data_IF_968796970204
#
_entry.id   IF_968796970204
#
_cell.length_a   1.000
_cell.length_b   1.000
_cell.length_c   1.000
_cell.angle_alpha   90.00
_cell.angle_beta   90.00
_cell.angle_gamma   90.00
#
_symmetry.space_group_name_H-M   'P 1'
#
loop_
_entity.id
_entity.type
_entity.pdbx_description
1 polymer ?
#
# COMPACT_ATOMS: atom_id res chain seq x y z
N UNK A 1 9.39 9.82 -4.71
CA UNK A 1 8.40 9.26 -5.68
C UNK A 1 6.79 8.79 -4.88
N UNK A 2 5.52 8.45 -5.32
CA UNK A 2 4.91 7.81 -4.65
C UNK A 2 5.34 6.32 -3.95
N UNK A 3 5.94 5.61 -4.88
CA UNK A 3 6.09 4.18 -5.06
C UNK A 3 7.25 4.17 -3.74
N UNK A 4 8.53 5.15 -3.78
CA UNK A 4 9.09 4.90 -2.72
C UNK A 4 8.80 5.20 -1.19
N UNK A 5 7.64 6.01 -1.04
CA UNK A 5 6.82 6.12 0.10
C UNK A 5 6.05 5.07 0.55
N UNK A 6 5.81 4.43 -0.18
CA UNK A 6 4.93 2.87 0.16
C UNK A 6 5.89 2.00 0.23
N UNK A 7 6.96 1.87 -0.34
CA UNK A 7 8.18 1.39 -0.33
C UNK A 7 8.40 1.66 1.44
N UNK A 8 8.83 2.71 1.73
CA UNK A 8 9.24 2.53 3.26
C UNK A 8 7.90 3.11 4.30
N UNK A 9 6.91 2.80 3.87
CA UNK A 9 5.68 2.80 4.65
C UNK A 9 5.51 1.18 4.81
N UNK A 10 5.71 0.58 3.62
CA UNK A 10 5.34 -0.92 4.41
C UNK A 10 6.71 -1.24 5.36
N UNK A 11 7.70 -1.11 4.98
CA UNK A 11 9.08 -1.47 5.76
C UNK A 11 8.53 -1.47 7.46
N UNK A 12 7.65 -0.39 7.86
CA UNK A 12 7.29 -0.61 9.10
C UNK A 12 6.62 -2.18 10.05
N UNK A 13 5.62 -2.41 8.91
CA UNK A 13 4.65 -3.11 9.22
C UNK A 13 4.87 -4.48 8.35
N UNK A 14 5.93 -4.82 8.03
CA UNK A 14 6.13 -6.05 6.66
C UNK A 14 7.01 -6.35 6.55
N UNK A 15 7.82 -8.00 7.37
CA UNK A 15 8.89 -8.00 7.24
C UNK A 15 9.27 -8.43 5.79
N UNK A 16 10.77 -8.25 6.26
CA UNK A 16 11.62 -8.44 5.23
C UNK A 16 11.70 -9.22 3.98
N UNK A 17 11.45 -9.88 2.64
CA UNK A 17 11.20 -10.46 1.40
C UNK A 17 12.14 -10.18 0.14
N UNK A 18 12.53 -9.03 0.64
CA UNK A 18 13.49 -8.75 -0.77
C UNK A 18 15.01 -8.70 -0.91
N UNK A 19 15.37 -9.80 -0.71
CA UNK A 19 16.49 -10.74 -0.60
C UNK A 19 16.14 -11.72 -1.62
N UNK A 20 17.16 -11.64 -2.87
CA UNK A 20 17.59 -12.60 -3.50
C UNK A 20 18.69 -13.12 -3.73
N UNK A 21 19.24 -14.65 -4.20
CA UNK A 21 20.34 -15.47 -4.28
C UNK A 21 21.06 -14.95 -5.25
N UNK A 22 20.08 -14.79 -6.99
CA UNK A 22 20.95 -14.92 -8.04
C UNK A 22 20.37 -13.72 -8.60
N UNK A 23 21.35 -12.69 -8.95
CA UNK A 23 21.25 -11.29 -10.15
C UNK A 23 19.66 -12.17 -11.32
N UNK A 24 19.46 -12.62 -11.99
CA UNK A 24 18.76 -13.42 -13.25
C UNK A 24 17.26 -13.55 -12.51
N UNK A 25 17.02 -13.31 -10.97
CA UNK A 25 15.67 -13.42 -10.26
C UNK A 25 15.20 -12.16 -10.33
N UNK A 26 16.30 -11.40 -9.72
CA UNK A 26 15.89 -10.01 -9.60
C UNK A 26 16.30 -8.88 -10.42
N UNK A 27 16.90 -9.50 -11.42
CA UNK A 27 16.73 -8.67 -13.35
C UNK A 27 15.49 -9.45 -14.07
N UNK A 28 14.67 -10.16 -13.90
CA UNK A 28 13.34 -10.30 -14.47
C UNK A 28 12.29 -9.44 -13.80
N UNK A 29 12.79 -9.07 -12.55
CA UNK A 29 11.47 -7.92 -12.57
C UNK A 29 11.43 -6.59 -12.87
N UNK A 30 10.32 -6.54 -13.74
CA UNK A 30 10.18 -5.21 -14.05
C UNK A 30 9.75 -3.79 -12.91
N UNK A 31 11.02 -3.34 -12.95
CA UNK A 31 11.04 -2.40 -12.16
C UNK A 31 11.95 -1.18 -12.60
N UNK A 32 11.59 -0.11 -13.01
CA UNK A 32 12.04 1.44 -13.71
C UNK A 32 12.62 2.12 -12.49
N UNK A 33 12.35 2.30 -11.03
CA UNK A 33 12.47 3.47 -10.49
C UNK A 33 13.68 3.03 -9.11
N UNK A 34 13.77 1.29 -9.10
CA UNK A 34 15.19 1.45 -8.02
C UNK A 34 16.10 0.68 -8.99
N UNK A 35 17.18 0.78 -8.32
CA UNK A 35 19.00 0.21 -8.48
C UNK A 35 18.88 -1.17 -8.02
N UNK A 36 19.55 -2.30 -8.37
CA UNK A 36 19.83 -3.05 -8.00
C UNK A 36 21.38 -3.08 -7.19
N UNK A 37 21.54 -3.68 -6.07
CA UNK A 37 22.79 -3.75 -5.58
C UNK A 37 22.94 -5.19 -4.65
N UNK A 38 23.95 -4.97 -4.94
CA UNK A 38 24.87 -6.66 -3.96
C UNK A 38 25.21 -6.36 -2.81
N UNK A 39 25.11 -7.30 -1.66
CA UNK A 39 25.85 -7.24 -0.63
C UNK A 39 27.04 -7.59 -0.73
N UNK A 40 28.03 -6.83 -0.55
CA UNK A 40 29.51 -6.89 -0.74
C UNK A 40 30.26 -7.08 0.81
N UNK A 41 29.74 -6.14 1.67
CA UNK A 41 30.07 -6.68 3.47
C UNK A 41 29.45 -6.14 4.10
N UNK A 42 29.81 -7.03 5.10
CA UNK A 42 28.73 -7.39 6.46
C UNK A 42 29.35 -7.27 7.71
N UNK A 43 29.40 -6.43 8.26
CA UNK A 43 29.79 -6.12 9.95
C UNK A 43 28.83 -5.46 10.96
N UNK A 44 28.92 -5.94 12.17
CA UNK A 44 28.05 -6.02 13.31
C UNK A 44 27.31 -5.14 12.99
N UNK A 45 27.62 -3.76 12.57
CA UNK A 45 25.95 -2.89 11.98
C UNK A 45 26.45 -1.91 11.13
N UNK A 46 26.89 -2.31 10.26
CA UNK A 46 27.45 -1.86 8.29
C UNK A 46 27.06 -2.84 7.81
N UNK A 47 26.10 -2.48 6.90
CA UNK A 47 26.76 -3.55 5.28
C UNK A 47 26.57 -2.52 4.46
N UNK A 48 27.56 -2.91 3.56
CA UNK A 48 28.18 -2.20 2.45
C UNK A 48 27.39 -3.18 0.99
N UNK A 49 27.29 -2.39 0.71
CA UNK A 49 26.51 -2.71 -0.76
C UNK A 49 27.13 -2.16 -1.80
N UNK A 50 26.90 -2.61 -3.11
CA UNK A 50 27.53 -2.43 -4.05
C UNK A 50 26.39 -2.51 -5.25
N UNK A 51 26.20 -1.32 -5.83
CA UNK A 51 25.07 -0.90 -7.05
C UNK A 51 25.96 -1.61 -8.36
N UNK A 52 24.81 -2.82 -9.29
CA UNK A 52 25.30 -3.61 -10.21
C UNK A 52 25.49 -1.95 -10.95
N UNK A 53 24.96 -1.32 -11.61
CA UNK A 53 24.89 -0.27 -12.54
C UNK A 53 26.22 0.51 -12.70
N UNK A 54 26.66 1.05 -11.44
CA UNK A 54 27.50 1.97 -11.55
C UNK A 54 28.83 1.27 -10.96
N UNK A 55 28.99 0.21 -9.69
CA UNK A 55 29.88 0.04 -9.28
C UNK A 55 30.12 0.66 -8.02
N UNK A 56 29.42 1.77 -7.41
CA UNK A 56 29.78 2.21 -6.46
C UNK A 56 29.30 1.59 -5.18
N UNK A 57 30.22 2.00 -4.09
CA UNK A 57 29.89 1.22 -3.26
C UNK A 57 29.40 1.94 -2.03
N UNK A 58 28.33 1.44 -1.77
CA UNK A 58 28.03 1.99 -0.82
C UNK A 58 27.30 1.53 1.23
N UNK A 59 27.22 2.40 2.38
CA UNK A 59 27.05 1.93 3.21
C UNK A 59 25.98 1.95 3.59
N UNK A 60 24.82 0.69 3.95
CA UNK A 60 23.62 0.96 4.47
C UNK A 60 23.64 1.32 5.91
N UNK A 61 22.84 1.96 6.49
CA UNK A 61 22.97 2.83 7.81
C UNK A 61 21.91 2.39 8.73
N UNK A 62 22.69 1.42 9.78
CA UNK A 62 21.06 0.56 10.53
C UNK A 62 20.23 1.44 11.02
N UNK A 63 19.98 3.01 11.42
CA UNK A 63 19.15 3.56 12.11
C UNK A 63 18.18 3.55 11.06
N UNK A 64 18.17 3.57 9.74
CA UNK A 64 17.36 4.20 8.71
C UNK A 64 16.48 2.70 7.80
N UNK A 65 16.92 2.09 7.85
CA UNK A 65 17.15 0.22 7.00
C UNK A 65 16.68 -0.56 8.16
N UNK A 66 15.30 -0.44 8.89
CA UNK A 66 14.82 -1.15 9.87
C UNK A 66 13.41 -2.19 9.22
N UNK A 67 13.24 -2.71 9.05
CA UNK A 67 11.92 -3.71 8.47
C UNK A 67 11.36 -4.31 9.59
N UNK A 68 10.01 -4.56 9.90
CA UNK A 68 9.19 -5.18 10.01
C UNK A 68 8.22 -4.63 11.41
N UNK A 69 7.21 -5.10 12.00
CA UNK A 69 6.69 -4.50 13.39
C UNK A 69 7.55 -4.03 14.15
N UNK A 70 8.57 -5.40 13.91
CA UNK A 70 9.53 -5.48 15.42
C UNK A 70 10.88 -4.02 15.04
N UNK A 71 10.74 -3.75 13.81
CA UNK A 71 11.72 -3.11 13.58
C UNK A 71 13.52 -3.72 13.59
N UNK A 72 13.50 -5.10 12.55
CA UNK A 72 14.51 -5.47 12.25
C UNK A 72 15.88 -5.02 11.59
N UNK A 73 17.56 -4.98 12.75
CA UNK A 73 18.25 -4.48 11.56
C UNK A 73 18.42 -5.42 10.27
N UNK A 74 19.11 -4.50 9.28
CA UNK A 74 19.50 -4.95 8.57
C UNK A 74 20.12 -6.56 8.40
N UNK A 75 21.45 -6.17 9.13
CA UNK A 75 22.15 -7.46 9.44
C UNK A 75 21.47 -8.45 10.04
N UNK A 76 20.12 -8.57 10.14
CA UNK A 76 19.21 -9.93 10.65
C UNK A 76 18.70 -10.32 9.28
N UNK A 77 18.42 -9.91 8.20
CA UNK A 77 17.54 -9.98 7.19
C UNK A 77 18.42 -9.88 6.34
N UNK A 78 19.52 -9.38 5.77
CA UNK A 78 20.22 -9.25 4.29
C UNK A 78 21.88 -10.02 4.54
N UNK A 79 22.08 -11.13 3.72
CA UNK A 79 23.05 -11.98 3.67
C UNK A 79 24.36 -11.80 2.76
N UNK A 80 25.16 -12.10 3.00
CA UNK A 80 26.51 -11.64 1.93
C UNK A 80 25.71 -12.20 0.62
N UNK A 81 26.09 -11.90 -0.38
CA UNK A 81 25.97 -11.90 -1.78
C UNK A 81 24.26 -11.67 -1.99
N UNK A 82 23.85 -11.04 -1.32
CA UNK A 82 22.23 -11.31 -1.44
C UNK A 82 22.01 -10.29 -2.60
N UNK A 83 21.19 -10.19 -3.41
CA UNK A 83 20.98 -8.98 -4.23
C UNK A 83 19.12 -8.29 -3.98
N UNK A 84 19.87 -7.01 -3.60
CA UNK A 84 18.71 -6.26 -3.79
C UNK A 84 18.25 -5.04 -4.32
N UNK A 85 16.70 -4.52 -4.10
CA UNK A 85 16.87 -3.13 -4.48
C UNK A 85 17.17 -2.14 -3.86
N UNK A 86 17.42 -0.78 -3.94
CA UNK A 86 17.65 0.26 -3.34
C UNK A 86 16.80 1.32 -4.04
N UNK A 87 16.65 2.09 -3.39
CA UNK A 87 16.28 3.93 -3.73
C UNK A 87 17.10 4.57 -2.90
N UNK A 88 17.01 6.07 -3.42
CA UNK A 88 17.84 7.38 -2.82
C UNK A 88 16.93 8.33 -2.86
N UNK A 89 17.21 8.69 -1.24
CA UNK A 89 15.83 9.36 -0.77
C UNK A 89 16.22 10.53 0.02
N UNK A 90 16.34 11.81 -0.09
CA UNK A 90 16.84 12.83 0.58
C UNK A 90 18.49 12.59 0.98
N UNK A 91 19.31 12.71 0.66
CA UNK A 91 20.78 12.06 0.24
C UNK A 91 21.18 10.53 0.91
N UNK A 92 19.97 9.58 1.19
CA UNK A 92 20.06 8.67 2.08
C UNK A 92 19.88 7.53 0.59
N UNK A 93 20.19 6.39 1.34
CA UNK A 93 20.25 4.98 0.25
C UNK A 93 19.24 4.26 1.47
N UNK A 94 18.53 3.36 0.53
CA UNK A 94 17.29 2.66 1.13
C UNK A 94 17.18 1.38 0.44
N UNK A 95 17.43 -0.25 1.33
CA UNK A 95 17.12 -1.32 0.94
C UNK A 95 15.44 -0.72 0.64
N UNK A 96 15.09 -1.73 -0.18
CA UNK A 96 13.48 -1.62 -0.49
C UNK A 96 13.25 -2.73 -1.02
N UNK A 97 12.11 -3.11 -0.97
CA UNK A 97 11.32 -4.99 -1.56
C UNK A 97 9.91 -4.29 -2.31
N UNK A 98 9.70 -4.96 -3.36
CA UNK A 98 8.33 -4.67 -4.00
C UNK A 98 7.34 -4.91 -3.06
N UNK A 99 6.12 -3.75 -2.82
CA UNK A 99 5.10 -3.73 -2.25
C UNK A 99 3.88 -4.68 -2.44
N UNK A 100 3.29 -5.29 -1.47
CA UNK A 100 2.05 -5.65 -1.67
C UNK A 100 0.85 -5.23 -1.05
N UNK A 101 1.04 -3.99 -0.96
CA UNK A 101 0.37 -2.79 -0.79
C UNK A 101 -0.19 -2.22 -2.50
N UNK A 102 -1.37 -2.12 -2.48
CA UNK A 102 -1.81 -1.68 -3.63
C UNK A 102 -2.91 -1.02 -3.46
N UNK A 103 -3.49 0.27 -4.75
CA UNK A 103 -4.22 1.06 -4.46
C UNK A 103 -4.81 1.46 -5.82
N UNK A 104 -5.87 2.48 -6.03
CA UNK A 104 -6.28 2.77 -7.01
C UNK A 104 -6.88 4.11 -6.49
N UNK A 105 -6.96 4.94 -7.65
CA UNK A 105 -7.33 6.40 -7.58
C UNK A 105 -8.55 6.58 -8.91
N UNK A 106 -9.55 7.25 -8.44
CA UNK A 106 -10.73 8.06 -9.54
C UNK A 106 -10.52 9.25 -9.64
N UNK A 107 -10.10 10.13 -10.71
CA UNK A 107 -10.73 11.61 -10.58
C UNK A 107 -11.86 11.55 -11.28
N UNK A 108 -12.87 12.56 -11.11
CA UNK A 108 -14.06 12.52 -11.56
C UNK A 108 -14.43 14.67 -11.84
N UNK A 109 -15.17 14.93 -12.87
CA UNK A 109 -15.84 16.07 -13.06
C UNK A 109 -17.08 15.95 -12.07
N UNK A 110 -17.00 17.00 -11.27
CA UNK A 110 -18.45 17.12 -10.01
C UNK A 110 -19.64 17.57 -10.61
N UNK A 111 -19.55 17.96 -11.70
CA UNK A 111 -20.99 18.73 -12.72
C UNK A 111 -21.26 17.80 -13.65
N UNK A 112 -20.18 16.94 -14.56
CA UNK A 112 -20.96 16.11 -15.33
C UNK A 112 -20.75 14.46 -15.45
N UNK A 113 -20.19 14.28 -14.37
CA UNK A 113 -19.67 12.96 -13.62
C UNK A 113 -18.45 12.19 -14.91
N UNK A 114 -18.27 13.16 -15.66
CA UNK A 114 -16.70 12.44 -16.64
C UNK A 114 -15.65 12.12 -15.59
N UNK A 115 -14.99 10.60 -16.11
CA UNK A 115 -13.88 10.67 -15.70
C UNK A 115 -12.48 10.89 -16.35
N UNK A 116 -11.82 11.89 -15.41
CA UNK A 116 -10.92 12.95 -15.93
C UNK A 116 -9.76 12.00 -15.86
N UNK A 117 -9.14 11.43 -15.27
CA UNK A 117 -8.13 10.32 -14.85
C UNK A 117 -8.55 8.96 -13.80
N UNK A 118 -7.81 7.86 -14.03
CA UNK A 118 -7.61 6.70 -13.39
C UNK A 118 -6.90 5.78 -13.31
N UNK A 119 -6.44 5.45 -12.28
CA UNK A 119 -5.24 4.44 -12.52
C UNK A 119 -5.50 3.18 -10.89
N UNK A 120 -5.93 2.25 -11.66
CA UNK A 120 -6.12 0.93 -10.86
C UNK A 120 -5.27 0.19 -10.35
N UNK A 121 -3.52 0.67 -10.30
CA UNK A 121 -2.87 -0.28 -9.46
C UNK A 121 -1.70 0.60 -9.75
N UNK A 122 -1.10 0.23 -9.08
CA UNK A 122 0.74 0.98 -8.26
C UNK A 122 1.45 0.13 -9.19
N UNK A 123 1.78 -1.13 -10.10
CA UNK A 123 2.61 -1.33 -11.01
C UNK A 123 1.69 -2.17 -12.12
N UNK A 124 1.09 -1.84 -13.81
CA UNK A 124 0.54 -2.47 -14.27
C UNK A 124 1.52 -4.11 -14.80
N UNK A 125 2.64 -4.04 -14.70
CA UNK A 125 3.55 -5.59 -15.05
C UNK A 125 3.41 -6.56 -13.99
N UNK A 126 3.20 -6.33 -12.88
CA UNK A 126 3.24 -6.84 -11.48
C UNK A 126 1.55 -7.53 -11.37
N UNK A 127 0.36 -6.40 -11.86
CA UNK A 127 -0.65 -6.94 -11.87
C UNK A 127 -1.75 -5.93 -12.41
N UNK A 128 -2.30 -6.60 -13.87
CA UNK A 128 -3.00 -6.22 -14.61
C UNK A 128 -4.63 -5.81 -14.45
N UNK A 129 -4.61 -6.44 -12.73
CA UNK A 129 -6.30 -5.92 -12.30
C UNK A 129 -6.42 -4.56 -11.65
N UNK A 130 -7.31 -4.25 -12.36
CA UNK A 130 -7.94 -2.72 -12.39
C UNK A 130 -9.35 -2.71 -11.18
N UNK A 131 -8.39 -1.90 -9.82
CA UNK A 131 -8.81 -1.66 -8.62
C UNK A 131 -10.18 -0.76 -8.87
N UNK A 132 -10.18 0.31 -9.68
CA UNK A 132 -11.02 0.78 -10.33
C UNK A 132 -12.40 0.07 -10.45
N UNK A 133 -12.22 -1.01 -11.67
CA UNK A 133 -13.32 -1.48 -12.69
C UNK A 133 -14.03 -2.87 -11.58
N UNK A 134 -12.82 -3.43 -11.25
CA UNK A 134 -12.70 -4.86 -10.99
C UNK A 134 -12.80 -5.33 -10.04
N UNK A 135 -12.62 -4.65 -8.62
CA UNK A 135 -12.75 -4.87 -7.42
C UNK A 135 -13.83 -4.69 -6.98
N UNK A 136 -14.36 -5.59 -6.32
CA UNK A 136 -15.99 -5.85 -5.98
C UNK A 136 -15.48 -5.22 -4.08
N UNK A 137 -16.14 -4.28 -3.74
CA UNK A 137 -15.59 -4.17 -2.55
C UNK A 137 -16.82 -3.47 -1.86
N UNK A 138 -16.97 -3.85 -0.31
CA UNK A 138 -17.80 -3.14 0.59
C UNK A 138 -18.04 -1.37 0.30
N UNK A 139 -18.83 -0.83 0.45
CA UNK A 139 -18.75 0.71 0.43
C UNK A 139 -18.43 0.82 1.82
N UNK A 140 -18.81 0.37 2.46
CA UNK A 140 -18.91 1.25 4.02
C UNK A 140 -19.86 2.11 4.15
N UNK A 141 -19.28 3.54 4.54
CA UNK A 141 -20.07 4.45 4.92
C UNK A 141 -20.29 5.61 3.43
N UNK A 142 -19.55 4.60 2.84
CA UNK A 142 -19.57 5.36 1.14
C UNK A 142 -20.86 5.51 1.10
N UNK A 143 -21.44 4.52 1.06
CA UNK A 143 -23.09 4.64 0.79
C UNK A 143 -24.01 5.47 1.10
N UNK A 144 -23.71 6.48 2.09
CA UNK A 144 -24.38 6.85 2.94
C UNK A 144 -25.24 8.46 1.88
N UNK A 145 -23.91 9.04 1.26
CA UNK A 145 -24.68 10.25 0.52
C UNK A 145 -25.79 9.50 -0.25
N UNK A 146 -26.36 7.94 -1.27
CA UNK A 146 -27.13 8.11 -1.69
C UNK A 146 -28.29 7.79 -1.35
N UNK A 147 -28.25 6.68 0.04
CA UNK A 147 -29.47 7.18 1.06
C UNK A 147 -30.10 8.67 1.48
N UNK A 148 -28.92 9.49 1.48
CA UNK A 148 -29.80 11.09 1.78
C UNK A 148 -29.77 11.07 0.98
N UNK A 149 -29.67 11.03 -0.46
CA UNK A 149 -30.21 12.16 -1.82
C UNK A 149 -31.56 11.55 -1.78
N UNK A 150 -31.76 9.66 -1.84
CA UNK A 150 -32.96 9.54 -2.23
C UNK A 150 -34.21 9.69 -0.78
N UNK A 151 -33.57 9.49 0.18
CA UNK A 151 -34.39 10.47 1.22
C UNK A 151 -34.99 11.72 0.91
N UNK A 152 -33.78 13.01 0.29
CA UNK A 152 -34.37 14.35 0.24
C UNK A 152 -35.55 14.17 -0.73
N UNK A 153 -35.06 13.37 -1.83
CA UNK A 153 -35.70 13.17 -3.26
C UNK A 153 -37.51 12.93 -3.40
N UNK A 154 -37.38 11.71 -2.19
CA UNK A 154 -38.95 11.70 -1.52
C UNK A 154 -39.70 13.32 -0.70
N UNK A 155 -39.01 14.35 -0.87
CA UNK A 155 -39.72 15.07 -0.20
C UNK A 155 -40.16 15.27 1.12
N UNK A 156 -40.24 14.07 1.89
CA UNK A 156 -40.47 13.66 3.11
C UNK A 156 -39.47 14.30 4.29
N UNK A 157 -38.33 14.47 3.51
CA UNK A 157 -36.84 14.59 4.46
C UNK A 157 -36.23 16.23 3.99
N UNK A 158 -36.12 16.82 4.70
CA UNK A 158 -35.13 18.45 4.39
C UNK A 158 -33.66 18.22 5.37
N UNK A 159 -32.81 18.63 4.68
CA UNK A 159 -31.55 18.35 4.97
C UNK A 159 -31.77 18.61 6.60
N UNK A 160 -32.29 19.84 7.38
CA UNK A 160 -32.46 19.98 9.01
C UNK A 160 -33.52 18.93 9.19
N UNK A 161 -33.89 18.05 8.97
CA UNK A 161 -34.77 17.72 9.53
C UNK A 161 -34.32 16.54 10.69
N UNK A 162 -34.77 16.57 11.81
CA UNK A 162 -34.59 15.88 13.13
C UNK A 162 -34.97 14.41 12.70
N UNK A 163 -33.77 13.68 13.27
CA UNK A 163 -34.00 11.93 13.06
C UNK A 163 -33.92 11.24 14.40
N UNK A 164 -34.74 10.66 14.90
CA UNK A 164 -33.96 10.40 16.55
C UNK A 164 -33.00 9.22 15.82
N UNK A 165 -31.67 8.99 16.39
CA UNK A 165 -31.22 7.91 16.91
C UNK A 165 -31.03 7.31 17.92
N UNK A 166 -31.92 6.08 17.64
CA UNK A 166 -32.33 5.22 18.31
C UNK A 166 -32.09 3.57 18.18
N UNK A 167 -31.97 2.62 19.42
CA UNK A 167 -32.00 1.05 18.57
C UNK A 167 -32.87 0.96 17.91
N UNK A 168 -32.65 0.11 16.89
CA UNK A 168 -33.47 0.03 15.53
C UNK A 168 -32.95 -1.64 15.95
N UNK A 169 -34.13 -2.50 15.76
CA UNK A 169 -34.00 -4.10 16.22
C UNK A 169 -34.53 -4.19 14.90
N UNK A 170 -33.23 -5.29 13.77
CA UNK A 170 -33.76 -5.42 12.66
C UNK A 170 -33.75 -7.48 12.65
N UNK A 171 -35.27 -7.83 12.87
CA UNK A 171 -34.99 -8.95 12.54
C UNK A 171 -34.46 -10.09 10.98
N UNK A 172 -34.01 -10.54 11.14
CA UNK A 172 -32.96 -10.89 9.61
C UNK A 172 -33.75 -11.70 9.46
N UNK A 173 -35.08 -12.60 9.62
CA UNK A 173 -35.14 -13.89 9.43
C UNK A 173 -34.59 -14.88 10.15
N UNK A 174 -35.56 -16.42 9.26
CA UNK A 174 -34.44 -17.66 9.33
C UNK A 174 -33.68 -18.43 10.47
N UNK A 175 -34.18 -17.83 11.65
CA UNK A 175 -32.94 -18.56 12.70
C UNK A 175 -31.83 -17.85 13.23
N UNK A 176 -31.94 -16.60 12.57
CA UNK A 176 -30.60 -15.59 12.36
C UNK A 176 -31.14 -14.70 13.97
N UNK A 177 -30.22 -14.16 14.58
CA UNK A 177 -30.28 -13.71 15.49
C UNK A 177 -30.50 -12.25 15.04
N UNK A 178 -31.42 -11.27 16.39
CA UNK A 178 -32.08 -9.88 15.69
C UNK A 178 -30.54 -9.09 15.78
N UNK A 179 -30.22 -8.41 14.43
CA UNK A 179 -29.73 -7.69 14.40
C UNK A 179 -29.51 -6.18 15.27
N UNK A 180 -28.98 -5.52 15.85
CA UNK A 180 -28.63 -4.33 16.85
C UNK A 180 -27.55 -3.95 16.30
N UNK A 181 -27.73 -2.61 15.84
CA UNK A 181 -26.39 -1.42 15.29
C UNK A 181 -25.61 -1.25 16.37
N UNK A 182 -24.40 -1.42 16.61
CA UNK A 182 -23.35 -1.18 17.85
C UNK A 182 -23.28 0.73 17.16
N UNK A 183 -23.75 1.15 17.80
CA UNK A 183 -23.12 2.63 17.90
C UNK A 183 -21.60 2.64 18.66
N UNK A 184 -20.46 3.07 18.30
CA UNK A 184 -19.84 3.77 18.66
C UNK A 184 -18.86 5.20 18.85
#
# INVERSE_FOLDING_TARGET
SLIDNLALFERKYRDWEGSYKNYEDISKINNEHWQIAKVVDKKSNLIKISIIDTGETITLNNLNNLYGPKKVSPNTYLDLNDYIFVTHIDNSFYAVQLHKINGSVIIMDPFNGDIVSMVGGVNYDASNFNRVSQAYRQPGSSIKPFIYAEALETGKYLPNTLILDSNILLDQGHNLPVWVPKHY
#
